data_IF_958257437199
#
_entry.id   IF_958257437199
#
_cell.length_a   1.000
_cell.length_b   1.000
_cell.length_c   1.000
_cell.angle_alpha   90.00
_cell.angle_beta   90.00
_cell.angle_gamma   90.00
#
_symmetry.space_group_name_H-M   'P 1'
#
loop_
_entity.id
_entity.type
_entity.pdbx_description
1 polymer ?
#
# COMPACT_ATOMS: atom_id res chain seq x y z
N UNK A 1 0.64 5.33 -36.90
CA UNK A 1 -0.96 6.83 -36.74
C UNK A 1 0.34 7.86 -36.76
N UNK A 2 -0.21 9.17 -38.00
CA UNK A 2 0.22 10.03 -37.01
C UNK A 2 -0.21 11.03 -36.05
N UNK A 3 -0.08 11.16 -34.78
CA UNK A 3 -0.20 11.98 -33.83
C UNK A 3 -0.81 13.63 -33.81
N UNK A 4 0.05 13.87 -34.68
CA UNK A 4 -0.26 15.30 -35.43
C UNK A 4 -1.53 15.70 -36.35
N UNK A 5 -1.89 14.61 -36.67
CA UNK A 5 -3.20 14.72 -37.85
C UNK A 5 -4.36 13.70 -37.31
N UNK A 6 -4.21 12.92 -36.19
CA UNK A 6 -5.03 12.62 -35.87
C UNK A 6 -4.83 11.81 -33.99
N UNK A 7 -5.58 13.06 -32.95
CA UNK A 7 -5.57 12.57 -31.75
C UNK A 7 -5.55 11.46 -31.27
N UNK A 8 -4.54 11.01 -30.68
CA UNK A 8 -4.72 9.51 -30.17
C UNK A 8 -5.31 9.21 -28.66
N UNK A 9 -6.25 8.31 -28.61
CA UNK A 9 -7.08 7.91 -27.51
C UNK A 9 -6.12 7.90 -26.26
N UNK A 10 -6.22 8.74 -25.40
CA UNK A 10 -5.58 8.19 -23.68
C UNK A 10 -6.65 8.32 -22.92
N UNK A 11 -6.37 7.53 -21.68
CA UNK A 11 -7.13 7.57 -20.53
C UNK A 11 -5.94 7.39 -19.24
N UNK A 12 -6.45 8.46 -18.09
CA UNK A 12 -5.86 8.31 -17.07
C UNK A 12 -5.79 6.65 -16.48
N UNK A 13 -4.55 6.25 -16.44
CA UNK A 13 -4.99 5.03 -15.04
C UNK A 13 -3.54 4.79 -14.60
N UNK A 14 -3.91 4.35 -13.04
CA UNK A 14 -3.35 3.79 -12.24
C UNK A 14 -1.73 2.91 -12.78
N UNK A 15 -0.83 3.25 -12.94
CA UNK A 15 0.21 2.45 -13.64
C UNK A 15 0.89 2.02 -12.01
N UNK A 16 1.59 3.03 -10.96
CA UNK A 16 2.75 2.27 -10.35
C UNK A 16 1.95 2.80 -8.89
N UNK A 17 2.18 2.39 -8.25
CA UNK A 17 2.08 2.49 -6.44
C UNK A 17 3.30 2.81 -5.45
N UNK A 18 3.51 4.61 -5.56
CA UNK A 18 4.48 4.59 -4.31
C UNK A 18 4.06 4.18 -3.21
N UNK A 19 4.69 3.66 -2.11
CA UNK A 19 4.95 3.29 -1.36
C UNK A 19 4.96 1.61 -1.20
N UNK A 20 4.96 0.68 0.30
CA UNK A 20 4.74 0.04 0.36
C UNK A 20 5.50 -0.74 1.46
N UNK A 21 6.17 -2.09 1.92
CA UNK A 21 6.66 -2.14 3.43
C UNK A 21 7.77 -1.78 3.31
N UNK A 22 7.87 -1.34 4.75
CA UNK A 22 9.41 -0.77 4.94
C UNK A 22 10.11 -1.41 5.00
N UNK A 23 11.42 -1.09 4.33
CA UNK A 23 12.92 -1.61 4.25
C UNK A 23 14.01 -1.02 5.47
N UNK A 24 15.03 -1.49 5.63
CA UNK A 24 16.02 -0.81 6.25
C UNK A 24 16.85 -0.63 4.65
N UNK A 25 18.31 -0.19 4.85
CA UNK A 25 19.47 -0.12 3.12
C UNK A 25 19.72 -1.57 2.84
N UNK A 26 19.31 -2.29 3.85
CA UNK A 26 19.83 -3.84 2.80
C UNK A 26 18.60 -4.90 2.37
N UNK A 27 17.28 -4.43 2.43
CA UNK A 27 16.19 -4.30 2.00
C UNK A 27 15.72 -5.13 2.85
N UNK A 28 16.03 -5.62 3.77
CA UNK A 28 15.17 -6.10 5.20
C UNK A 28 13.89 -5.46 5.97
N UNK A 29 12.90 -5.87 6.25
CA UNK A 29 11.90 -5.36 6.94
C UNK A 29 11.60 -5.38 8.56
N UNK A 30 10.93 -5.28 9.32
CA UNK A 30 11.11 -5.47 10.57
C UNK A 30 10.65 -7.24 10.91
N UNK A 31 11.13 -8.19 9.86
CA UNK A 31 11.13 -9.23 10.07
C UNK A 31 11.79 -10.07 9.59
N UNK A 32 13.03 -10.37 10.67
CA UNK A 32 14.12 -10.97 10.28
C UNK A 32 13.89 -12.44 9.03
N UNK A 33 14.79 -11.85 8.41
CA UNK A 33 14.80 -12.43 6.84
C UNK A 33 13.83 -12.65 5.85
N UNK A 34 12.68 -11.70 5.81
CA UNK A 34 12.26 -11.06 4.82
C UNK A 34 12.20 -9.77 4.23
N UNK A 35 12.94 -9.96 3.06
CA UNK A 35 13.30 -9.18 1.97
C UNK A 35 12.38 -8.36 1.29
N UNK A 36 12.18 -7.53 0.89
CA UNK A 36 10.84 -6.56 -0.14
C UNK A 36 12.24 -5.43 -0.99
N UNK A 37 11.57 -6.45 -2.67
CA UNK A 37 12.18 -5.54 -3.59
C UNK A 37 10.79 -4.76 -4.44
N UNK A 38 11.68 -3.98 -5.34
CA UNK A 38 10.87 -3.35 -6.04
C UNK A 38 9.84 -2.40 -5.57
N UNK A 39 8.28 -2.12 -6.56
CA UNK A 39 7.44 -1.88 -5.94
C UNK A 39 6.81 -2.16 -4.50
N UNK A 40 6.97 -3.33 -4.14
CA UNK A 40 6.35 -3.62 -2.66
C UNK A 40 7.22 -3.00 -1.79
N UNK A 41 8.32 -2.29 -2.09
CA UNK A 41 8.59 -1.38 -0.60
C UNK A 41 8.42 -0.29 -0.98
N UNK A 42 8.66 0.54 0.69
CA UNK A 42 8.42 1.77 0.79
C UNK A 42 8.88 2.65 -0.29
N UNK A 43 10.21 2.00 -1.06
CA UNK A 43 10.75 2.78 -2.16
C UNK A 43 11.25 4.14 -1.86
N UNK A 44 12.40 4.08 -2.57
CA UNK A 44 13.28 5.29 -2.47
C UNK A 44 13.05 6.51 -3.84
N UNK A 45 11.60 6.36 -4.07
CA UNK A 45 11.34 7.33 -5.58
C UNK A 45 11.04 8.74 -4.74
N UNK A 46 10.57 8.65 -3.53
CA UNK A 46 10.35 10.07 -2.59
C UNK A 46 8.91 9.44 -2.93
N UNK A 47 8.27 11.26 -2.75
CA UNK A 47 6.70 11.36 -2.98
C UNK A 47 6.54 11.41 -4.51
N UNK A 48 7.03 10.95 -5.53
CA UNK A 48 6.92 11.52 -6.50
C UNK A 48 8.04 10.55 -8.00
N UNK A 49 7.42 9.23 -8.34
CA UNK A 49 8.17 8.72 -8.98
C UNK A 49 8.59 9.35 -10.46
N UNK A 50 10.13 9.14 -10.87
CA UNK A 50 10.07 9.70 -12.35
C UNK A 50 10.05 8.40 -13.33
N UNK A 51 9.67 8.84 -14.71
CA UNK A 51 9.76 8.03 -15.79
C UNK A 51 11.38 6.74 -15.73
N UNK A 52 10.58 5.64 -16.12
CA UNK A 52 11.03 4.81 -16.15
C UNK A 52 12.20 3.82 -14.57
N UNK A 53 12.26 5.16 -14.15
CA UNK A 53 13.12 4.56 -12.25
C UNK A 53 12.36 3.64 -11.57
N UNK A 54 11.26 3.09 -12.03
CA UNK A 54 10.43 1.81 -11.61
C UNK A 54 11.46 0.48 -11.84
N UNK A 55 11.53 0.35 -12.83
CA UNK A 55 12.35 -0.96 -13.77
C UNK A 55 13.95 -0.94 -13.11
N UNK A 56 14.30 0.29 -13.03
CA UNK A 56 15.77 0.64 -13.00
C UNK A 56 15.66 -0.08 -10.99
N UNK A 57 14.95 0.77 -10.41
CA UNK A 57 15.18 0.81 -8.63
C UNK A 57 14.93 -1.23 -8.64
N UNK A 58 13.88 -1.46 -9.12
CA UNK A 58 13.62 -3.60 -8.93
C UNK A 58 14.68 -4.23 -9.72
N UNK A 59 15.42 -4.10 -10.85
CA UNK A 59 17.41 -4.08 -11.44
C UNK A 59 18.01 -3.93 -10.32
N UNK A 60 18.36 -3.14 -9.71
CA UNK A 60 19.23 -2.82 -8.70
C UNK A 60 19.21 -3.20 -7.69
N UNK A 61 17.87 -3.83 -7.27
CA UNK A 61 17.66 -4.51 -5.65
C UNK A 61 18.15 -5.80 -6.29
N UNK A 62 17.84 -5.85 -7.04
CA UNK A 62 17.78 -7.54 -7.57
C UNK A 62 18.97 -8.01 -7.43
N UNK A 63 20.56 -7.21 -8.65
CA UNK A 63 21.37 -7.50 -8.90
C UNK A 63 22.25 -6.84 -8.14
N UNK A 64 22.21 -5.85 -7.62
CA UNK A 64 23.18 -5.26 -6.82
C UNK A 64 23.16 -5.27 -5.35
N UNK A 65 21.81 -5.70 -5.14
CA UNK A 65 21.42 -5.33 -3.17
C UNK A 65 21.35 -6.42 -2.62
N UNK A 66 20.52 -7.22 -3.12
CA UNK A 66 19.86 -8.75 -2.75
C UNK A 66 20.92 -10.03 -2.26
N UNK A 67 21.92 -10.05 -3.44
CA UNK A 67 22.47 -11.55 -3.60
C UNK A 67 23.71 -11.05 -2.30
N UNK A 68 24.33 -9.92 -2.02
CA UNK A 68 25.06 -9.29 -0.45
C UNK A 68 24.23 -9.61 0.32
N UNK A 69 23.15 -8.91 0.46
CA UNK A 69 22.18 -8.77 1.54
C UNK A 69 21.52 -10.40 2.15
N UNK A 70 21.24 -11.28 0.76
CA UNK A 70 21.10 -12.54 1.71
C UNK A 70 21.52 -13.49 1.99
N UNK A 71 23.13 -13.11 0.93
CA UNK A 71 24.47 -13.62 1.22
C UNK A 71 25.44 -13.31 2.45
N UNK A 72 24.96 -11.89 3.16
CA UNK A 72 25.94 -11.43 4.59
C UNK A 72 24.45 -12.04 5.54
N UNK A 73 23.30 -12.17 5.56
CA UNK A 73 22.17 -12.50 6.69
C UNK A 73 22.19 -14.21 6.63
N UNK A 74 22.91 -14.96 5.88
CA UNK A 74 22.96 -16.38 6.12
C UNK A 74 24.32 -16.93 6.37
N UNK A 75 25.70 -15.89 6.05
CA UNK A 75 26.51 -16.21 6.62
C UNK A 75 26.78 -15.89 7.89
N UNK A 76 26.14 -15.17 8.77
CA UNK A 76 25.70 -14.39 9.84
C UNK A 76 24.81 -14.80 10.77
N UNK A 77 23.96 -15.95 10.12
CA UNK A 77 22.87 -16.62 11.17
C UNK A 77 23.14 -18.22 10.92
N UNK A 78 22.69 -18.47 12.36
CA UNK A 78 22.92 -19.96 12.51
C UNK A 78 21.27 -19.99 12.30
N UNK A 79 20.85 -21.05 11.21
CA UNK A 79 19.45 -21.36 10.78
C UNK A 79 19.80 -22.84 11.68
N UNK A 80 18.38 -23.02 12.83
CA UNK A 80 18.25 -24.56 12.75
C UNK A 80 17.24 -25.34 11.95
N UNK A 81 17.78 -26.46 11.44
CA UNK A 81 16.75 -27.46 10.23
C UNK A 81 15.75 -27.59 10.99
N UNK A 82 14.69 -26.99 10.54
CA UNK A 82 13.31 -27.39 10.57
C UNK A 82 12.17 -27.65 9.85
N UNK A 83 11.62 -29.36 9.88
CA UNK A 83 11.11 -29.86 9.73
C UNK A 83 9.65 -29.48 9.42
N UNK A 84 8.45 -29.82 8.73
CA UNK A 84 7.22 -29.61 8.61
C UNK A 84 6.60 -30.07 9.46
N UNK A 85 6.68 -30.73 10.62
CA UNK A 85 6.22 -31.72 11.99
C UNK A 85 6.33 -30.23 12.85
N UNK A 86 7.80 -29.35 12.51
CA UNK A 86 7.35 -27.91 13.90
C UNK A 86 6.00 -27.26 14.15
N UNK A 87 5.72 -27.20 15.00
CA UNK A 87 4.22 -27.03 15.37
C UNK A 87 3.76 -25.44 14.67
N UNK A 88 4.64 -24.56 14.60
CA UNK A 88 4.48 -23.15 13.44
C UNK A 88 3.70 -23.67 12.20
N UNK A 89 4.02 -24.61 11.49
CA UNK A 89 3.38 -25.31 10.34
C UNK A 89 1.84 -25.41 10.43
N UNK A 90 1.93 -26.64 12.06
CA UNK A 90 0.11 -27.00 11.76
C UNK A 90 -0.21 -25.65 12.25
N UNK A 91 0.25 -24.66 13.44
CA UNK A 91 -0.67 -23.25 13.93
C UNK A 91 -1.00 -22.56 12.21
N UNK A 92 -0.07 -22.23 11.69
CA UNK A 92 -0.74 -21.17 10.49
C UNK A 92 -1.21 -21.96 9.78
N UNK A 93 -0.94 -22.93 9.26
CA UNK A 93 -2.59 -23.68 8.42
C UNK A 93 -3.71 -23.84 8.65
N UNK A 94 -3.43 -23.75 10.77
CA UNK A 94 -5.21 -23.97 11.02
C UNK A 94 -5.62 -22.28 11.25
N UNK A 95 -4.55 -21.03 10.79
CA UNK A 95 -4.87 -19.77 10.94
C UNK A 95 -5.25 -19.43 9.81
N UNK A 96 -5.07 -20.22 8.26
CA UNK A 96 -5.42 -19.95 6.86
C UNK A 96 -6.70 -20.83 6.74
N UNK A 97 -7.17 -21.68 7.50
CA UNK A 97 -8.34 -22.50 7.16
C UNK A 97 -8.93 -22.03 7.98
N UNK A 98 -9.28 -21.17 9.21
CA UNK A 98 -9.95 -20.48 9.77
C UNK A 98 -10.24 -19.34 9.03
N UNK A 99 -9.34 -18.29 8.59
CA UNK A 99 -9.81 -16.80 7.55
C UNK A 99 -10.89 -17.56 6.81
N UNK A 100 -10.49 -18.56 5.78
CA UNK A 100 -11.38 -19.65 4.34
C UNK A 100 -12.67 -20.01 5.19
N UNK A 101 -12.96 -20.43 6.52
CA UNK A 101 -13.54 -20.73 6.51
C UNK A 101 -14.99 -19.42 7.07
N UNK A 102 -14.35 -18.80 7.98
CA UNK A 102 -14.96 -17.23 8.04
C UNK A 102 -15.39 -16.34 7.52
N UNK A 103 -14.66 -16.59 6.12
CA UNK A 103 -15.71 -15.80 4.82
C UNK A 103 -16.61 -16.91 3.93
N UNK A 104 -16.26 -18.11 3.89
CA UNK A 104 -17.42 -18.81 3.33
C UNK A 104 -18.75 -18.92 4.29
N UNK A 105 -18.60 -18.56 5.82
CA UNK A 105 -19.26 -19.39 6.83
C UNK A 105 -20.16 -17.51 6.41
N UNK A 106 -19.76 -16.62 6.22
CA UNK A 106 -20.75 -15.50 6.30
C UNK A 106 -22.30 -15.66 5.70
N UNK A 107 -22.05 -16.03 4.61
CA UNK A 107 -23.20 -16.95 3.71
C UNK A 107 -24.15 -15.30 3.36
N UNK A 108 -23.60 -14.05 3.16
CA UNK A 108 -24.62 -13.10 3.26
C UNK A 108 -25.29 -12.82 1.36
N UNK A 109 -25.81 -11.40 1.24
CA UNK A 109 -26.42 -11.18 0.28
C UNK A 109 -25.85 -10.65 -0.74
N UNK A 110 -24.44 -9.93 -0.99
CA UNK A 110 -23.90 -8.98 -1.29
C UNK A 110 -22.74 -9.49 -1.86
N UNK A 111 -22.32 -9.30 -3.29
CA UNK A 111 -21.21 -9.91 -4.05
C UNK A 111 -19.55 -9.47 -3.30
N UNK A 112 -18.57 -10.08 -3.38
CA UNK A 112 -17.43 -9.60 -3.19
C UNK A 112 -17.29 -8.28 -4.49
N UNK A 113 -17.61 -8.75 -5.55
CA UNK A 113 -17.20 -7.51 -6.89
C UNK A 113 -18.54 -6.04 -6.11
N UNK A 114 -19.73 -6.29 -5.58
CA UNK A 114 -19.81 -5.01 -4.91
C UNK A 114 -19.61 -4.16 -4.12
N UNK A 115 -18.29 -5.23 -2.84
CA UNK A 115 -17.73 -4.63 -2.16
C UNK A 115 -17.10 -3.64 -2.69
N UNK A 116 -15.94 -4.58 -3.28
CA UNK A 116 -14.76 -3.96 -4.31
C UNK A 116 -15.08 -2.72 -4.56
N UNK A 117 -15.98 -2.53 -5.90
CA UNK A 117 -16.86 -1.44 -6.41
C UNK A 117 -16.52 -0.18 -5.22
N UNK A 118 -17.41 -0.75 -4.47
CA UNK A 118 -17.93 0.88 -3.68
C UNK A 118 -16.74 1.30 -3.19
N UNK A 119 -15.86 0.54 -2.28
CA UNK A 119 -14.37 0.50 -1.95
C UNK A 119 -13.62 1.31 -2.79
N UNK A 120 -13.73 1.15 -4.28
CA UNK A 120 -13.42 2.28 -5.26
C UNK A 120 -13.61 3.22 -5.43
N UNK A 121 -14.86 3.44 -5.40
CA UNK A 121 -15.46 4.54 -5.28
C UNK A 121 -15.35 5.53 -4.32
N UNK A 122 -15.69 5.09 -3.21
CA UNK A 122 -14.88 5.74 -1.85
C UNK A 122 -13.49 6.40 -2.03
N UNK A 123 -12.89 5.13 -2.39
CA UNK A 123 -11.33 5.93 -2.83
C UNK A 123 -11.27 6.93 -3.56
N UNK A 124 -11.80 6.50 -4.88
CA UNK A 124 -11.91 7.55 -6.21
C UNK A 124 -12.46 9.43 -5.77
N UNK A 125 -14.12 9.03 -5.48
CA UNK A 125 -14.58 10.13 -4.69
C UNK A 125 -13.57 10.94 -3.53
N UNK A 126 -12.79 9.90 -2.32
CA UNK A 126 -12.56 11.00 -1.63
C UNK A 126 -10.66 11.34 -1.50
N UNK A 127 -10.30 10.07 -1.90
CA UNK A 127 -8.54 9.90 -1.76
C UNK A 127 -8.54 9.94 -3.56
N UNK A 128 -8.37 10.86 -4.21
CA UNK A 128 -8.40 9.81 -5.19
C UNK A 128 -7.22 11.35 -5.75
N UNK A 129 -7.17 12.16 -6.95
CA UNK A 129 -6.19 12.93 -7.51
C UNK A 129 -6.18 14.54 -6.48
N UNK A 130 -7.47 14.99 -6.05
CA UNK A 130 -7.68 16.03 -5.82
C UNK A 130 -8.45 15.61 -4.07
N UNK A 131 -7.64 15.95 -3.09
CA UNK A 131 -8.25 15.51 -1.79
C UNK A 131 -8.24 16.79 -0.16
N UNK A 132 -9.40 16.50 0.30
CA UNK A 132 -9.65 17.72 1.05
C UNK A 132 -9.75 16.77 2.26
N UNK A 133 -9.59 17.28 3.22
CA UNK A 133 -9.57 17.53 5.26
C UNK A 133 -10.84 16.25 5.41
N UNK A 134 -11.63 16.90 4.63
CA UNK A 134 -13.26 16.52 5.20
C UNK A 134 -13.79 15.52 4.54
N UNK A 135 -13.24 15.21 2.84
CA UNK A 135 -13.58 14.20 2.23
C UNK A 135 -12.92 13.05 2.64
N UNK A 136 -11.21 13.53 3.30
CA UNK A 136 -10.78 12.01 3.76
C UNK A 136 -11.25 11.27 5.31
N UNK A 137 -11.70 12.23 5.91
CA UNK A 137 -12.53 11.91 7.25
C UNK A 137 -13.63 11.43 6.83
N UNK A 138 -14.56 11.17 5.91
CA UNK A 138 -15.69 10.86 5.49
C UNK A 138 -15.30 9.54 4.82
N UNK A 139 -14.22 9.58 4.09
CA UNK A 139 -13.85 7.96 3.42
C UNK A 139 -13.13 7.13 4.43
N UNK A 140 -12.60 7.53 5.92
CA UNK A 140 -12.48 6.57 6.60
C UNK A 140 -13.68 6.71 7.26
N UNK A 141 -14.45 6.68 7.31
CA UNK A 141 -15.36 6.78 7.96
C UNK A 141 -16.54 5.50 7.38
N UNK A 142 -16.56 5.69 5.81
CA UNK A 142 -17.23 4.59 5.22
C UNK A 142 -16.36 3.31 4.97
N UNK A 143 -15.39 3.98 5.23
CA UNK A 143 -14.38 2.14 4.48
C UNK A 143 -14.67 1.61 6.00
N UNK A 144 -14.67 2.08 7.04
CA UNK A 144 -15.05 1.45 8.32
C UNK A 144 -16.17 0.81 8.61
N UNK A 145 -17.26 1.42 8.17
CA UNK A 145 -18.82 1.05 8.12
C UNK A 145 -18.34 -0.35 6.80
N UNK A 146 -18.42 0.32 5.71
CA UNK A 146 -18.42 -0.93 4.74
C UNK A 146 -17.08 -2.88 5.25
N UNK A 147 -16.11 -2.46 5.76
CA UNK A 147 -15.62 -3.47 6.15
C UNK A 147 -16.30 -4.13 7.18
N UNK A 148 -16.98 -3.32 7.57
CA UNK A 148 -18.03 -3.95 9.37
C UNK A 148 -19.13 -4.96 8.23
N UNK A 149 -19.59 -4.03 7.31
CA UNK A 149 -20.77 -4.79 6.57
C UNK A 149 -20.11 -6.04 5.88
N UNK A 150 -18.98 -5.94 5.04
CA UNK A 150 -18.33 -7.30 4.47
C UNK A 150 -18.28 -8.43 4.97
N UNK A 151 -18.14 -8.00 6.61
CA UNK A 151 -17.90 -9.74 7.29
C UNK A 151 -19.01 -9.95 7.67
N UNK A 152 -20.18 -9.63 7.64
CA UNK A 152 -22.04 -9.70 8.06
C UNK A 152 -22.33 -10.06 6.98
N UNK A 153 -22.18 -9.48 5.48
CA UNK A 153 -22.89 -9.97 4.59
C UNK A 153 -22.03 -10.28 3.10
N UNK A 154 -21.00 -10.60 3.24
CA UNK A 154 -20.36 -10.99 1.84
C UNK A 154 -21.13 -12.73 1.58
N UNK A 155 -21.40 -12.23 0.11
CA UNK A 155 -21.28 -13.55 -0.07
C UNK A 155 -20.21 -14.49 -1.22
N UNK A 156 -19.78 -15.68 -0.69
CA UNK A 156 -19.00 -16.09 -1.26
C UNK A 156 -19.78 -17.25 -1.39
N UNK A 157 -19.67 -17.56 -2.97
CA UNK A 157 -20.23 -19.00 -3.58
C UNK A 157 -19.59 -19.62 -3.68
N UNK A 158 -19.68 -21.35 -3.28
CA UNK A 158 -18.98 -22.39 -3.43
C UNK A 158 -18.10 -22.88 -2.05
N UNK A 159 -17.25 -23.76 -2.60
CA UNK A 159 -16.31 -24.62 -1.55
C UNK A 159 -14.77 -24.37 -1.04
N UNK A 160 -14.47 -24.26 -0.27
CA UNK A 160 -12.86 -24.18 -0.07
C UNK A 160 -12.22 -25.34 -0.37
N UNK A 161 -13.13 -26.28 -1.11
CA UNK A 161 -11.94 -28.16 -1.00
C UNK A 161 -11.74 -27.48 -2.73
N UNK A 162 -12.12 -26.46 -3.78
CA UNK A 162 -12.11 -26.60 -5.00
C UNK A 162 -11.17 -25.06 -5.02
N UNK A 163 -11.19 -25.24 -6.56
CA UNK A 163 -10.88 -23.45 -7.22
C UNK A 163 -11.83 -22.62 -6.77
N UNK A 164 -11.08 -21.53 -6.43
CA UNK A 164 -12.90 -20.64 -5.67
C UNK A 164 -12.39 -19.59 -6.16
N UNK A 165 -12.31 -18.82 -6.94
CA UNK A 165 -12.18 -17.29 -7.04
C UNK A 165 -12.94 -16.38 -6.60
N UNK A 166 -14.23 -17.03 -6.34
CA UNK A 166 -14.95 -15.69 -5.63
C UNK A 166 -14.23 -15.65 -3.70
N UNK A 167 -14.08 -16.65 -3.77
CA UNK A 167 -12.96 -16.79 -2.46
C UNK A 167 -11.60 -16.25 -2.45
N UNK A 168 -11.15 -16.18 -3.04
CA UNK A 168 -9.49 -15.94 -3.48
C UNK A 168 -9.87 -14.29 -3.40
N UNK A 169 -10.75 -13.67 -4.45
CA UNK A 169 -11.25 -12.30 -4.52
C UNK A 169 -11.63 -11.83 -2.77
N UNK A 170 -12.39 -12.39 -2.01
CA UNK A 170 -12.97 -12.28 -0.97
C UNK A 170 -12.02 -11.64 0.08
N UNK A 171 -10.36 -13.20 -0.26
CA UNK A 171 -9.49 -12.23 0.60
C UNK A 171 -9.13 -11.23 0.02
N UNK A 172 -8.31 -10.88 -0.71
CA UNK A 172 -8.40 -9.35 -1.30
C UNK A 172 -9.00 -8.09 -1.34
N UNK A 173 -10.48 -8.79 -1.25
CA UNK A 173 -11.31 -7.31 -0.60
C UNK A 173 -10.81 -7.27 0.69
N UNK A 174 -11.11 -8.19 1.26
CA UNK A 174 -10.82 -7.81 2.71
C UNK A 174 -9.55 -7.34 3.19
N UNK A 175 -8.26 -7.76 2.51
CA UNK A 175 -6.93 -7.07 2.37
C UNK A 175 -7.00 -5.51 2.08
N UNK A 176 -7.93 -4.97 0.73
CA UNK A 176 -7.71 -3.99 0.08
C UNK A 176 -8.79 -2.97 1.17
N UNK A 177 -9.67 -3.33 2.42
CA UNK A 177 -10.53 -2.58 3.12
C UNK A 177 -9.60 -2.15 4.31
N UNK A 178 -8.61 -3.08 4.41
CA UNK A 178 -8.08 -2.49 5.22
C UNK A 178 -6.82 -1.22 5.00
N UNK A 179 -6.16 -1.79 3.87
CA UNK A 179 -5.01 -1.35 3.05
C UNK A 179 -5.85 0.40 2.08
N UNK A 180 -6.95 0.56 2.38
CA UNK A 180 -7.32 2.01 1.74
C UNK A 180 -8.14 2.51 3.15
N UNK A 181 -8.13 2.38 4.17
CA UNK A 181 -7.83 2.78 5.48
C UNK A 181 -7.06 3.44 5.65
N UNK A 182 -5.92 2.52 6.10
CA UNK A 182 -4.48 2.74 5.87
C UNK A 182 -4.35 3.95 4.93
N UNK A 183 -4.35 3.87 3.46
CA UNK A 183 -4.45 5.16 2.84
C UNK A 183 -4.75 6.73 2.94
N UNK A 184 -5.78 6.42 3.37
CA UNK A 184 -6.65 7.36 4.05
C UNK A 184 -6.06 8.39 5.35
N UNK A 185 -5.75 7.56 6.09
CA UNK A 185 -4.69 7.57 7.64
C UNK A 185 -3.89 8.14 6.91
N UNK A 186 -2.78 7.80 6.46
CA UNK A 186 -1.60 8.63 5.86
C UNK A 186 -2.04 9.95 5.16
N UNK A 187 -2.91 9.98 4.46
CA UNK A 187 -3.60 11.17 3.83
C UNK A 187 -4.06 12.17 4.63
N UNK A 188 -4.78 11.79 5.66
CA UNK A 188 -5.06 12.86 6.93
C UNK A 188 -3.79 13.30 7.50
N UNK A 189 -2.86 12.26 7.87
CA UNK A 189 -1.55 13.14 8.53
C UNK A 189 -0.62 14.16 7.73
N UNK A 190 -0.58 14.00 6.71
CA UNK A 190 0.42 14.35 5.83
C UNK A 190 -0.59 15.79 5.24
N UNK A 191 0.05 17.20 6.14
CA UNK A 191 -0.70 18.38 6.03
C UNK A 191 -0.09 19.01 5.10
N UNK A 192 0.28 18.95 4.19
CA UNK A 192 1.27 19.16 2.65
C UNK A 192 0.33 19.02 1.42
N UNK A 193 1.31 19.51 0.48
CA UNK A 193 0.42 18.49 -0.68
C UNK A 193 2.32 18.44 -1.26
N UNK A 194 2.27 16.97 -1.70
CA UNK A 194 3.42 16.85 -2.22
C UNK A 194 3.68 15.35 -3.27
N UNK A 195 3.99 16.09 -4.10
CA UNK A 195 4.17 14.57 -5.13
C UNK A 195 2.73 13.84 -5.68
N UNK A 196 2.22 12.58 -5.32
CA UNK A 196 0.71 12.06 -5.86
C UNK A 196 0.23 12.45 -4.64
N UNK A 197 0.33 12.88 -3.77
CA UNK A 197 -1.04 13.52 -2.43
C UNK A 197 -1.14 15.03 -2.62
N UNK A 198 -2.08 15.45 -2.92
CA UNK A 198 -2.38 16.77 -3.51
C UNK A 198 -3.52 16.71 -2.43
N UNK A 199 -3.36 18.08 -1.67
CA UNK A 199 -4.45 18.19 -0.96
C UNK A 199 -5.07 19.89 -0.65
N UNK A 200 -6.21 20.19 -1.46
CA UNK A 200 -6.69 21.07 -1.55
C UNK A 200 -6.71 22.14 -0.54
N UNK A 201 -6.26 22.18 0.63
CA UNK A 201 -6.14 22.92 2.04
C UNK A 201 -4.72 23.35 1.68
N UNK A 202 -3.73 22.95 1.13
CA UNK A 202 -2.00 22.85 1.20
C UNK A 202 -2.06 23.64 -0.94
N UNK A 203 -2.77 24.70 -1.28
CA UNK A 203 -2.19 25.06 -2.42
C UNK A 203 -1.14 26.39 -2.45
N UNK A 204 -0.60 26.89 -2.89
CA UNK A 204 -0.20 27.98 -3.72
C UNK A 204 -1.56 29.13 -4.18
N UNK A 205 -1.12 30.20 -4.11
CA UNK A 205 -1.90 31.25 -4.59
C UNK A 205 -2.28 31.35 -6.40
N UNK A 206 -1.55 30.43 -7.12
CA UNK A 206 -1.44 30.01 -8.47
C UNK A 206 -2.04 28.22 -8.42
N UNK A 207 -2.69 27.66 -7.14
CA UNK A 207 -3.34 26.07 -7.12
C UNK A 207 -1.73 24.99 -7.83
N UNK A 208 -0.73 25.70 -7.43
CA UNK A 208 0.31 24.58 -7.28
C UNK A 208 0.56 23.77 -5.82
N UNK A 209 1.21 22.68 -5.94
CA UNK A 209 1.26 22.07 -4.66
C UNK A 209 2.61 22.68 -3.61
N UNK A 210 1.66 23.08 -2.26
CA UNK A 210 2.10 23.61 -1.23
C UNK A 210 3.17 22.72 -0.58
N UNK A 211 4.54 22.15 -0.44
CA UNK A 211 5.15 21.42 0.46
C UNK A 211 4.98 21.91 1.98
N UNK A 212 5.76 21.44 2.83
CA UNK A 212 6.18 21.67 4.25
C UNK A 212 7.41 20.81 4.80
N UNK A 213 8.10 21.04 4.10
CA UNK A 213 9.57 20.95 4.43
C UNK A 213 10.43 20.22 5.65
N UNK A 214 9.94 21.32 5.88
CA UNK A 214 10.00 21.90 8.00
C UNK A 214 8.98 20.78 8.36
N UNK A 215 8.51 20.47 8.32
CA UNK A 215 7.48 19.24 8.78
C UNK A 215 7.71 18.34 8.18
N UNK A 216 7.49 17.84 7.01
CA UNK A 216 7.20 16.89 6.22
C UNK A 216 8.42 16.33 5.74
N UNK A 217 9.46 16.75 5.63
CA UNK A 217 10.57 15.65 5.00
C UNK A 217 10.62 14.33 5.49
N UNK A 218 10.02 14.02 5.59
CA UNK A 218 9.96 12.25 6.20
C UNK A 218 9.87 11.26 5.32
N UNK A 219 9.63 9.92 5.48
CA UNK A 219 8.77 8.93 5.35
C UNK A 219 8.19 9.02 6.03
N UNK A 220 6.90 8.51 6.45
CA UNK A 220 6.37 8.15 7.12
C UNK A 220 5.95 6.17 7.03
N UNK A 221 6.06 5.67 8.10
CA UNK A 221 5.56 4.08 8.54
C UNK A 221 4.82 4.17 9.25
N UNK A 222 4.49 3.02 8.81
CA UNK A 222 2.62 2.71 9.94
C UNK A 222 2.94 1.40 10.47
N UNK A 223 3.14 1.21 11.80
CA UNK A 223 3.71 -0.18 12.19
C UNK A 223 1.93 -0.05 12.71
N UNK A 224 1.68 -2.00 12.32
CA UNK A 224 0.50 -2.25 12.38
C UNK A 224 0.64 -2.83 14.23
N UNK A 225 -0.78 -1.93 14.72
CA UNK A 225 -0.85 -2.38 16.22
C UNK A 225 -1.36 -3.19 16.85
N UNK A 226 -2.21 -4.20 15.83
CA UNK A 226 -3.24 -5.17 16.20
C UNK A 226 -4.62 -4.98 15.34
N UNK A 227 -5.62 -5.76 15.73
CA UNK A 227 -7.21 -5.72 14.83
C UNK A 227 -7.66 -4.72 15.24
N UNK A 228 -8.32 -3.76 14.88
CA UNK A 228 -9.34 -2.72 16.04
C UNK A 228 -8.15 -1.48 16.35
N UNK A 229 -7.04 -1.30 15.91
CA UNK A 229 -6.40 -0.47 16.65
C UNK A 229 -6.24 0.46 15.93
N UNK A 230 -5.50 1.59 16.69
CA UNK A 230 -5.00 2.82 15.10
C UNK A 230 -3.61 2.31 15.15
N UNK A 231 -3.12 2.34 13.50
CA UNK A 231 -1.59 2.11 13.74
C UNK A 231 -0.65 2.94 14.34
N UNK A 232 0.54 2.49 14.60
CA UNK A 232 1.61 3.39 15.45
C UNK A 232 2.14 4.34 14.56
N UNK A 233 2.47 5.58 14.55
CA UNK A 233 2.81 6.03 13.27
C UNK A 233 4.55 6.53 13.81
N UNK A 234 5.51 5.92 12.78
CA UNK A 234 6.95 6.46 12.62
C UNK A 234 7.52 7.23 11.53
N UNK A 235 8.40 8.18 12.28
CA UNK A 235 8.99 9.05 10.88
C UNK A 235 10.16 8.91 10.71
N UNK A 236 10.80 8.69 9.66
CA UNK A 236 12.14 8.31 9.20
C UNK A 236 12.50 9.77 8.21
N UNK A 237 13.51 10.55 9.05
CA UNK A 237 13.46 11.91 8.63
C UNK A 237 14.96 11.82 6.76
N UNK A 238 14.43 12.37 6.34
CA UNK A 238 15.13 12.64 5.40
C UNK A 238 16.30 12.80 4.62
N UNK A 239 17.52 12.13 5.05
CA UNK A 239 19.29 13.25 4.69
C UNK A 239 19.54 12.95 3.28
N UNK A 240 20.01 14.29 2.55
CA UNK A 240 20.37 14.46 1.23
C UNK A 240 22.07 15.06 1.45
N UNK A 241 22.72 14.11 1.12
CA UNK A 241 23.93 14.41 0.75
C UNK A 241 24.80 15.38 0.02
N UNK A 242 23.96 14.93 -1.11
CA UNK A 242 24.53 15.88 -2.30
C UNK A 242 23.57 16.51 -3.23
N UNK A 243 22.05 17.05 -2.98
CA UNK A 243 20.98 17.67 -3.36
C UNK A 243 20.52 17.99 -2.68
N UNK A 244 19.59 19.23 -2.79
CA UNK A 244 19.37 20.37 -1.92
C UNK A 244 17.75 20.46 -2.04
N UNK A 245 16.80 20.35 -1.35
CA UNK A 245 15.50 20.21 -1.68
C UNK A 245 15.12 21.41 -2.58
N UNK A 246 14.20 21.23 -3.61
CA UNK A 246 14.17 22.58 -3.99
C UNK A 246 12.52 22.46 -4.78
N UNK A 247 11.81 23.44 -4.54
CA UNK A 247 10.33 23.38 -4.94
C UNK A 247 10.11 23.52 -6.30
N UNK A 248 9.73 22.73 -7.01
CA UNK A 248 9.11 22.11 -8.50
C UNK A 248 8.14 23.46 -8.74
N UNK A 249 8.07 24.26 -9.80
CA UNK A 249 7.30 25.30 -10.45
C UNK A 249 7.00 24.76 -12.08
N UNK A 250 5.53 25.13 -12.58
CA UNK A 250 5.42 24.92 -13.87
C UNK A 250 5.22 26.41 -14.89
N UNK A 251 5.91 27.47 -13.78
CA UNK A 251 5.53 28.61 -14.60
C UNK A 251 7.10 29.18 -14.42
#
# INVERSE_FOLDING_TARGET
QDPYQSPMMIYPAVHYTMGGLWVDYNLMSTLDGLFVLGEANFSDHGANRLGASALMQGLADGYFVIPYTIGGYLAGSRFEAVGTDHAAFADTERQVRDQVQKLLAVRGKRTVDDFHRTLGLILWDYCGMSRNNAGLAKARTLIRELREEFWKNVLVPGTGADLNQSLEKAGRVADFLEFGELMVIDALARQESCGGHFNEAYQTEENEARRDDANFCHAAAWEFAGDGKEPNFHKEPLVFENVHLSQRSYK
#
